data_IF_813981713346
#
_entry.id   IF_813981713346
#
_cell.length_a   1.000
_cell.length_b   1.000
_cell.length_c   1.000
_cell.angle_alpha   90.00
_cell.angle_beta   90.00
_cell.angle_gamma   90.00
#
_symmetry.space_group_name_H-M   'P 1'
#
loop_
_entity.id
_entity.type
_entity.pdbx_description
1 polymer ?
#
# COMPACT_ATOMS: atom_id res chain seq x y z
N UNK A 1 -15.24 12.35 -6.02
CA UNK A 1 -14.06 12.73 -5.26
C UNK A 1 -13.55 10.89 -5.02
N UNK A 2 -12.22 10.72 -5.30
CA UNK A 2 -11.63 9.52 -5.06
C UNK A 2 -11.49 9.64 -3.46
N UNK A 3 -12.06 8.83 -2.29
CA UNK A 3 -11.74 8.98 -1.22
C UNK A 3 -10.89 8.12 -0.55
N UNK A 4 -9.71 8.48 0.52
CA UNK A 4 -8.57 6.88 0.97
C UNK A 4 -9.60 6.38 1.73
N UNK A 5 -9.27 4.83 1.40
CA UNK A 5 -10.52 4.19 2.01
C UNK A 5 -8.70 3.47 2.51
N UNK A 6 -9.14 3.35 3.85
CA UNK A 6 -7.99 2.30 4.67
C UNK A 6 -9.02 1.40 5.75
N UNK A 7 -8.39 0.14 6.10
CA UNK A 7 -8.66 -0.45 7.24
C UNK A 7 -8.29 -0.37 8.24
N UNK A 8 -6.86 0.01 8.51
CA UNK A 8 -6.60 0.05 10.18
C UNK A 8 -5.26 1.59 9.97
N UNK A 9 -4.29 1.47 10.88
CA UNK A 9 -3.93 2.59 10.48
C UNK A 9 -2.18 2.24 10.11
N UNK A 10 -1.84 0.87 10.30
CA UNK A 10 -0.56 0.02 9.39
C UNK A 10 -1.14 0.42 7.63
N UNK A 11 -2.25 0.24 7.42
CA UNK A 11 -2.60 0.09 6.05
C UNK A 11 -2.60 2.03 5.45
N UNK A 12 -3.28 2.52 6.85
CA UNK A 12 -2.79 3.88 6.33
C UNK A 12 -1.73 4.67 6.05
N UNK A 13 -0.38 4.23 7.46
CA UNK A 13 0.67 4.72 6.88
C UNK A 13 1.38 3.87 6.01
N UNK A 14 1.15 2.81 5.93
CA UNK A 14 1.82 1.88 4.30
C UNK A 14 1.32 2.84 2.86
N UNK A 15 -0.04 2.64 2.89
CA UNK A 15 -0.17 3.68 1.74
C UNK A 15 0.10 5.46 2.05
N UNK A 16 0.31 5.73 2.60
CA UNK A 16 1.20 7.32 2.43
C UNK A 16 2.83 6.97 2.36
N UNK A 17 3.45 6.26 2.78
CA UNK A 17 4.50 5.49 2.16
C UNK A 17 5.02 5.09 0.81
N UNK A 18 3.83 4.91 0.60
CA UNK A 18 4.17 4.23 -1.12
C UNK A 18 3.67 5.47 -1.89
N UNK A 19 2.80 6.31 -1.62
CA UNK A 19 2.32 7.36 -2.21
C UNK A 19 3.77 8.92 -1.83
N UNK A 20 4.45 8.66 -0.59
CA UNK A 20 5.47 9.42 -0.68
C UNK A 20 6.80 9.02 -1.33
N UNK A 21 6.71 7.76 -1.81
CA UNK A 21 7.70 7.17 -2.68
C UNK A 21 7.34 7.44 -3.94
N UNK A 22 6.34 7.68 -4.39
CA UNK A 22 5.81 7.56 -5.83
C UNK A 22 6.35 9.32 -6.06
N UNK A 23 5.83 9.84 -5.45
CA UNK A 23 5.84 11.48 -5.58
C UNK A 23 7.57 12.03 -5.46
N UNK A 24 8.48 11.31 -4.57
CA UNK A 24 10.35 11.26 -4.83
C UNK A 24 10.62 10.92 -6.18
N UNK A 25 10.06 9.75 -6.36
CA UNK A 25 10.12 8.97 -7.90
C UNK A 25 9.61 9.97 -9.07
N UNK A 26 8.71 10.94 -8.99
CA UNK A 26 8.35 11.07 -9.69
C UNK A 26 9.47 12.77 -9.86
N UNK A 27 9.62 13.02 -8.46
CA UNK A 27 10.52 14.71 -8.74
C UNK A 27 11.82 14.41 -8.90
N UNK A 28 11.95 13.18 -8.74
CA UNK A 28 14.01 12.61 -8.82
C UNK A 28 13.80 12.42 -10.33
N UNK A 29 12.98 11.80 -11.69
CA UNK A 29 12.73 11.84 -12.42
C UNK A 29 12.84 13.06 -13.27
N UNK A 30 11.87 13.90 -12.48
CA UNK A 30 12.00 15.42 -13.85
C UNK A 30 13.25 16.32 -13.44
N UNK A 31 14.12 15.84 -12.52
CA UNK A 31 15.25 16.80 -11.78
C UNK A 31 15.92 16.28 -12.94
N UNK A 32 16.62 14.95 -12.47
CA UNK A 32 16.96 14.18 -13.68
C UNK A 32 17.51 14.74 -15.05
N UNK A 33 15.69 14.42 -15.90
CA UNK A 33 15.62 14.77 -17.30
C UNK A 33 16.06 16.32 -17.78
N UNK A 34 15.96 17.22 -16.58
CA UNK A 34 15.98 18.31 -16.71
C UNK A 34 17.60 18.73 -16.21
N UNK A 35 18.26 17.92 -15.27
CA UNK A 35 20.15 18.51 -15.20
C UNK A 35 20.61 17.80 -16.35
N UNK A 36 20.39 16.59 -17.27
CA UNK A 36 20.96 15.77 -17.90
C UNK A 36 20.55 16.04 -19.40
N UNK A 37 19.67 17.06 -19.55
CA UNK A 37 18.85 17.38 -20.99
C UNK A 37 20.28 18.04 -21.87
N UNK A 38 21.56 18.30 -21.79
CA UNK A 38 22.55 18.50 -22.66
C UNK A 38 23.20 17.45 -22.89
N UNK A 39 23.25 16.67 -21.71
CA UNK A 39 23.90 15.15 -22.16
C UNK A 39 23.17 14.14 -22.81
N UNK A 40 21.81 14.44 -23.57
CA UNK A 40 20.63 13.78 -23.60
C UNK A 40 20.47 13.97 -25.49
N UNK A 41 20.98 15.15 -26.12
CA UNK A 41 21.19 15.88 -26.90
C UNK A 41 22.11 14.83 -28.11
N UNK A 42 22.88 14.51 -27.96
CA UNK A 42 23.50 13.66 -28.79
C UNK A 42 22.89 12.36 -29.57
N UNK A 43 22.23 11.86 -28.22
CA UNK A 43 20.80 11.06 -28.69
C UNK A 43 19.76 11.31 -28.96
N UNK A 44 19.50 12.19 -29.73
CA UNK A 44 18.22 13.10 -30.42
C UNK A 44 17.37 13.02 -29.32
N UNK A 45 17.39 13.45 -28.11
CA UNK A 45 16.33 13.49 -27.19
C UNK A 45 16.74 14.92 -27.01
N UNK A 46 15.77 15.89 -28.26
CA UNK A 46 15.79 17.07 -27.73
C UNK A 46 14.05 17.96 -27.16
N UNK A 47 14.30 18.93 -26.85
CA UNK A 47 13.12 19.36 -25.92
C UNK A 47 11.59 18.89 -25.95
N UNK A 48 11.38 18.56 -27.12
CA UNK A 48 9.93 18.04 -27.34
C UNK A 48 9.85 16.59 -26.94
N UNK A 49 11.36 15.87 -26.68
CA UNK A 49 11.31 14.64 -25.99
C UNK A 49 10.88 14.65 -24.56
N UNK A 50 11.62 15.63 -23.86
CA UNK A 50 11.46 16.14 -22.50
C UNK A 50 10.66 16.34 -21.63
N UNK A 51 9.09 17.36 -22.96
CA UNK A 51 8.45 17.68 -22.69
C UNK A 51 7.43 16.43 -22.42
N UNK A 52 7.67 15.66 -24.02
CA UNK A 52 6.84 14.17 -23.39
C UNK A 52 6.93 13.33 -22.46
N UNK A 53 8.19 13.01 -22.07
CA UNK A 53 8.56 11.89 -21.14
C UNK A 53 7.84 12.99 -19.26
N UNK A 54 7.77 14.63 -19.32
CA UNK A 54 7.38 14.82 -18.41
C UNK A 54 5.92 14.78 -18.35
N UNK A 55 4.94 14.88 -19.49
CA UNK A 55 3.63 14.43 -19.72
C UNK A 55 3.74 12.80 -19.38
N UNK A 56 4.29 12.12 -19.75
CA UNK A 56 4.15 10.44 -19.39
C UNK A 56 4.58 10.15 -17.69
N UNK A 57 5.33 11.05 -17.16
CA UNK A 57 5.72 10.81 -16.02
C UNK A 57 4.61 11.36 -15.20
N UNK A 58 3.90 12.28 -15.51
CA UNK A 58 2.53 13.04 -15.07
C UNK A 58 1.89 11.81 -14.96
N UNK A 59 1.02 11.09 -15.78
CA UNK A 59 0.12 10.62 -16.02
C UNK A 59 0.29 8.96 -15.33
N UNK A 60 1.83 8.80 -15.50
CA UNK A 60 2.27 7.49 -14.91
C UNK A 60 2.13 7.74 -13.30
N UNK A 61 2.33 8.55 -12.66
CA UNK A 61 1.94 9.37 -11.35
C UNK A 61 0.50 9.27 -11.29
N UNK A 62 -0.26 9.78 -11.81
CA UNK A 62 -1.45 10.00 -11.69
C UNK A 62 -2.24 8.49 -11.69
N UNK A 63 -2.37 7.22 -12.32
CA UNK A 63 -2.49 6.15 -12.84
C UNK A 63 -1.56 5.36 -11.46
N UNK A 64 -0.29 5.59 -10.65
CA UNK A 64 -0.12 4.96 -9.36
C UNK A 64 -0.86 5.70 -8.22
N UNK A 65 -0.77 6.70 -8.08
CA UNK A 65 -1.93 7.45 -7.55
C UNK A 65 -3.48 6.69 -7.14
N UNK A 66 -3.69 6.74 -8.36
CA UNK A 66 -5.60 6.23 -8.55
C UNK A 66 -5.61 4.45 -8.15
N UNK A 67 -4.35 4.35 -8.72
CA UNK A 67 -3.96 2.24 -8.44
C UNK A 67 -3.83 2.43 -6.36
N UNK A 68 -2.93 3.33 -6.20
CA UNK A 68 -2.83 2.81 -4.51
C UNK A 68 -4.42 3.24 -3.78
N UNK A 69 -5.03 4.50 -4.42
CA UNK A 69 -6.54 4.76 -3.78
C UNK A 69 -7.36 3.80 -3.70
N UNK A 70 -7.78 3.47 -4.87
CA UNK A 70 -9.05 2.40 -5.51
C UNK A 70 -8.54 0.63 -5.57
N UNK A 71 -7.26 0.42 -5.73
CA UNK A 71 -7.20 -1.39 -5.91
C UNK A 71 -5.59 -1.49 -4.85
N UNK A 72 -5.63 -1.28 -4.19
CA UNK A 72 -4.45 -1.67 -3.32
C UNK A 72 -5.20 -3.03 -2.14
N UNK A 73 -5.10 -4.37 -2.66
CA UNK A 73 -5.48 -5.37 -1.54
C UNK A 73 -4.18 -5.90 -1.48
N UNK A 74 -3.39 -4.65 -0.82
CA UNK A 74 -1.77 -5.20 -0.27
C UNK A 74 -1.74 -5.22 0.96
N UNK A 75 -2.62 -6.15 1.68
CA UNK A 75 -2.78 -5.90 3.47
C UNK A 75 -1.31 -6.68 3.53
N UNK A 76 -0.65 -7.55 3.16
CA UNK A 76 0.39 -8.47 3.76
C UNK A 76 1.22 -7.76 4.89
N UNK A 77 2.15 -7.06 4.42
CA UNK A 77 2.67 -5.81 5.57
C UNK A 77 1.75 -5.41 6.24
N UNK A 78 1.02 -4.67 5.95
CA UNK A 78 0.05 -4.18 7.25
C UNK A 78 -0.78 -5.02 8.34
N UNK A 79 -0.96 -6.09 7.58
CA UNK A 79 -1.61 -7.16 8.16
C UNK A 79 -1.20 -7.61 9.53
N UNK A 80 -0.03 -8.47 8.94
CA UNK A 80 1.39 -8.89 9.71
C UNK A 80 1.78 -7.75 10.72
N UNK A 81 1.78 -6.51 10.40
CA UNK A 81 2.57 -5.30 11.39
C UNK A 81 1.17 -5.52 12.42
N UNK A 82 -0.34 -5.09 12.26
CA UNK A 82 -1.00 -5.43 12.62
C UNK A 82 -1.65 -6.16 13.56
N UNK A 83 -1.28 -7.01 13.50
CA UNK A 83 -1.83 -8.74 14.43
C UNK A 83 -0.48 -9.14 14.99
N UNK A 84 0.90 -8.66 14.56
CA UNK A 84 2.18 -8.92 15.53
C UNK A 84 2.18 -7.71 16.70
N UNK A 85 1.47 -6.32 16.14
CA UNK A 85 1.97 -5.44 17.01
C UNK A 85 0.46 -5.07 17.69
N UNK A 86 -0.15 -4.58 17.12
CA UNK A 86 -1.63 -4.50 17.57
C UNK A 86 -2.10 -5.68 18.35
N UNK A 87 -3.28 -6.97 17.71
CA UNK A 87 -3.16 -7.78 18.42
C UNK A 87 -2.41 -8.13 19.43
N UNK A 88 -1.12 -8.08 19.33
CA UNK A 88 0.29 -8.95 20.27
C UNK A 88 -0.10 -10.37 19.31
N UNK A 89 -0.39 -10.39 18.62
CA UNK A 89 -0.64 -12.24 18.19
C UNK A 89 0.46 -12.47 17.80
N UNK A 90 0.95 -13.89 18.57
CA UNK A 90 2.23 -14.58 17.17
C UNK A 90 1.72 -15.04 16.33
N UNK A 91 2.45 -14.74 15.62
CA UNK A 91 1.99 -15.24 13.67
C UNK A 91 3.26 -15.09 13.22
N UNK A 92 3.46 -16.04 12.32
CA UNK A 92 4.50 -15.92 11.59
C UNK A 92 4.62 -15.55 10.59
N UNK A 93 5.02 -14.70 9.24
CA UNK A 93 4.93 -14.39 7.76
C UNK A 93 4.27 -15.34 7.05
N UNK A 94 4.52 -16.89 6.99
CA UNK A 94 4.08 -17.35 6.04
C UNK A 94 2.72 -17.49 6.36
N UNK A 95 2.36 -17.40 7.34
CA UNK A 95 1.05 -17.90 7.91
C UNK A 95 -0.28 -16.02 7.61
N UNK A 96 0.69 -15.31 7.18
CA UNK A 96 -0.33 -14.01 6.87
C UNK A 96 -1.36 -14.25 5.70
N UNK A 97 -0.61 -14.47 5.05
CA UNK A 97 -1.57 -14.80 3.76
C UNK A 97 -3.11 -15.12 4.06
N UNK A 98 -3.11 -16.44 4.65
CA UNK A 98 -4.44 -17.05 5.24
C UNK A 98 -5.06 -15.80 5.98
N UNK A 99 -4.67 -15.07 6.14
CA UNK A 99 -5.37 -13.57 7.47
C UNK A 99 -6.07 -12.42 6.74
N UNK A 100 -4.75 -12.40 5.66
CA UNK A 100 -4.87 -11.13 4.94
C UNK A 100 -6.20 -10.34 4.43
N UNK A 101 -7.26 -11.51 3.65
CA UNK A 101 -8.51 -10.97 3.85
C UNK A 101 -9.09 -10.19 4.86
N UNK A 102 -9.11 -10.84 6.06
CA UNK A 102 -9.79 -10.16 6.88
C UNK A 102 -9.60 -8.96 7.13
N UNK A 103 -8.53 -8.23 6.47
CA UNK A 103 -8.03 -6.62 6.60
C UNK A 103 -8.44 -5.88 5.15
N UNK A 104 -9.21 -6.93 4.23
CA UNK A 104 -9.32 -6.26 2.72
C UNK A 104 -10.63 -5.56 3.56
N UNK A 105 -11.14 -3.96 3.00
CA UNK A 105 -12.31 -3.54 3.18
C UNK A 105 -13.44 -4.36 2.77
N UNK A 106 -14.30 -4.76 3.25
CA UNK A 106 -15.44 -5.07 2.82
C UNK A 106 -16.08 -4.24 1.34
N UNK A 107 -16.70 -4.46 0.66
CA UNK A 107 -17.30 -4.32 -0.53
C UNK A 107 -18.10 -3.01 0.17
N UNK A 108 -18.87 -2.81 1.15
CA UNK A 108 -19.01 -1.60 1.72
C UNK A 108 -17.80 -1.02 2.29
N UNK A 109 -16.71 -1.28 2.38
CA UNK A 109 -15.80 -0.62 2.98
C UNK A 109 -15.71 -0.16 4.43
N UNK A 110 -16.02 -1.13 5.01
CA UNK A 110 -16.49 -1.38 6.50
C UNK A 110 -15.56 -2.08 6.78
N UNK A 111 -14.23 -2.28 7.87
CA UNK A 111 -13.66 -3.29 8.69
C UNK A 111 -14.05 -3.99 9.88
N UNK A 112 -13.91 -5.22 9.81
CA UNK A 112 -14.25 -5.94 10.85
C UNK A 112 -13.05 -5.72 11.92
N UNK A 113 -13.36 -5.25 12.95
CA UNK A 113 -12.48 -4.74 13.85
C UNK A 113 -12.45 -6.12 14.97
N UNK A 114 -10.61 -6.00 14.73
CA UNK A 114 -10.43 -7.36 15.33
C UNK A 114 -9.77 -7.07 17.08
N UNK A 115 -10.09 -5.59 17.20
CA UNK A 115 -10.24 -5.83 18.48
C UNK A 115 -10.49 -6.29 20.02
N UNK A 116 -11.11 -7.10 19.46
CA UNK A 116 -12.03 -7.92 20.36
C UNK A 116 -11.16 -9.34 20.82
N UNK A 117 -10.44 -9.62 19.77
CA UNK A 117 -9.33 -10.37 20.27
C UNK A 117 -8.46 -10.16 20.92
N UNK A 118 -7.82 -8.88 21.30
CA UNK A 118 -6.88 -8.39 22.42
C UNK A 118 -7.70 -8.81 23.90
N UNK A 119 -9.05 -9.20 23.81
CA UNK A 119 -9.64 -9.03 25.35
C UNK A 119 -9.22 -10.59 25.38
N UNK A 120 -8.49 -11.71 24.71
CA UNK A 120 -8.14 -12.99 24.97
C UNK A 120 -7.02 -12.66 25.45
N UNK A 121 -6.46 -14.11 26.08
CA UNK A 121 -5.14 -14.20 26.22
C UNK A 121 -4.35 -14.94 25.21
N UNK A 122 -3.21 -14.33 25.39
CA UNK A 122 -1.90 -13.97 24.06
C UNK A 122 -1.70 -14.75 24.32
N UNK A 123 -2.13 -16.39 24.12
CA UNK A 123 -2.10 -18.23 23.71
C UNK A 123 -2.72 -17.90 23.18
N UNK A 124 -4.31 -17.86 23.58
CA UNK A 124 -5.48 -18.05 22.76
C UNK A 124 -5.51 -17.29 21.61
N UNK A 125 -4.97 -16.36 21.39
CA UNK A 125 -4.99 -15.44 20.26
C UNK A 125 -4.98 -15.92 18.84
N UNK A 126 -3.92 -16.55 18.58
CA UNK A 126 -3.38 -16.84 17.56
C UNK A 126 -4.74 -17.95 16.90
N UNK A 127 -4.92 -18.39 17.84
CA UNK A 127 -6.22 -20.08 17.35
C UNK A 127 -7.50 -18.83 17.20
N UNK A 128 -8.08 -18.38 18.05
CA UNK A 128 -9.02 -17.59 17.64
C UNK A 128 -8.89 -16.97 16.45
N UNK A 129 -7.97 -15.93 15.96
CA UNK A 129 -7.98 -15.50 14.75
C UNK A 129 -8.00 -16.56 13.50
N UNK A 130 -7.08 -17.68 13.73
CA UNK A 130 -7.46 -18.51 12.82
C UNK A 130 -8.92 -19.22 12.31
N UNK A 131 -8.99 -19.32 13.62
CA UNK A 131 -10.40 -19.97 13.70
C UNK A 131 -12.08 -18.92 13.08
N UNK A 132 -11.48 -17.30 13.11
CA UNK A 132 -12.62 -16.45 12.88
C UNK A 132 -12.00 -16.27 11.26
N UNK A 133 -10.42 -16.42 10.79
CA UNK A 133 -10.49 -17.02 9.71
C UNK A 133 -10.79 -17.98 8.43
N UNK A 134 -11.14 -19.10 9.36
CA UNK A 134 -11.65 -20.53 8.77
C UNK A 134 -13.15 -19.94 8.46
N UNK A 135 -13.53 -19.73 9.47
CA UNK A 135 -15.50 -19.58 9.45
C UNK A 135 -15.74 -18.25 8.37
N UNK A 136 -14.86 -17.31 8.12
CA UNK A 136 -15.09 -16.39 7.28
C UNK A 136 -14.38 -16.39 5.64
N UNK A 137 -14.35 -17.73 5.10
CA UNK A 137 -13.85 -17.85 3.87
C UNK A 137 -14.51 -18.56 3.73
#
# INVERSE_FOLDING_TARGET
>A
MARLSYTHGFDLIFKLLLLGLLFTLFVYTGDFVTYHREDLKPYGITGDWVDLLAVLSSLLLAAGVVYILRRTPLPLVPAFLYVRWSLRTPIRWAEVHQIAFLFVPSQDGTWHTLQHLRKLPQDQRRDALFKLAATLR
#
